data_IF_570213111771
#
_entry.id   IF_570213111771
#
_cell.length_a   1.000
_cell.length_b   1.000
_cell.length_c   1.000
_cell.angle_alpha   90.00
_cell.angle_beta   90.00
_cell.angle_gamma   90.00
#
_symmetry.space_group_name_H-M   'P 1'
#
loop_
_entity.id
_entity.type
_entity.pdbx_description
1 polymer ?
#
# COMPACT_ATOMS: atom_id res chain seq x y z
N UNK A 1 12.24 -8.45 -7.39
CA UNK A 1 10.71 -8.61 -6.73
C UNK A 1 11.27 -9.78 -5.70
N UNK A 2 11.25 -11.39 -5.73
CA UNK A 2 11.19 -11.66 -4.51
C UNK A 2 12.42 -11.94 -2.77
N UNK A 3 13.18 -11.21 -3.65
CA UNK A 3 14.47 -10.84 -2.49
C UNK A 3 14.21 -8.94 -1.64
N UNK A 4 13.21 -8.54 -2.40
CA UNK A 4 12.73 -7.15 -1.88
C UNK A 4 11.27 -7.78 -1.15
N UNK A 5 10.58 -8.59 -1.52
CA UNK A 5 9.31 -9.12 -0.45
C UNK A 5 9.84 -9.69 1.19
N UNK A 6 11.11 -10.65 0.78
CA UNK A 6 11.78 -11.30 1.92
C UNK A 6 12.70 -10.32 2.92
N UNK A 7 13.05 -9.10 2.19
CA UNK A 7 13.61 -7.97 3.37
C UNK A 7 12.48 -6.85 3.45
N UNK A 8 11.20 -6.88 3.19
CA UNK A 8 10.08 -6.40 3.71
C UNK A 8 9.44 -6.83 4.56
N UNK A 9 9.27 -8.59 4.41
CA UNK A 9 8.73 -9.33 5.44
C UNK A 9 9.44 -9.40 6.92
N UNK A 10 10.62 -9.05 6.39
CA UNK A 10 11.74 -8.98 7.86
C UNK A 10 11.44 -8.06 8.36
N UNK A 11 11.02 -6.60 8.21
CA UNK A 11 11.18 -5.68 8.60
C UNK A 11 9.87 -4.98 8.42
N UNK A 12 8.71 -5.41 8.54
CA UNK A 12 7.31 -4.52 8.64
C UNK A 12 6.53 -5.00 10.16
N UNK A 13 7.40 -5.60 10.95
CA UNK A 13 6.61 -5.79 11.98
C UNK A 13 7.10 -4.40 12.57
N UNK A 14 8.26 -3.97 12.84
CA UNK A 14 9.26 -3.19 13.73
C UNK A 14 10.04 -2.01 13.00
N UNK A 15 10.12 -2.10 11.55
CA UNK A 15 10.63 -0.82 10.92
C UNK A 15 9.25 0.49 11.31
N UNK A 16 10.03 1.61 11.18
CA UNK A 16 9.12 3.06 12.21
C UNK A 16 8.42 3.60 10.47
N UNK A 17 8.92 3.09 9.02
CA UNK A 17 8.18 3.52 8.22
C UNK A 17 6.30 2.59 8.51
N UNK A 18 6.34 1.19 8.44
CA UNK A 18 5.04 0.26 8.42
C UNK A 18 4.85 1.05 9.84
N UNK A 19 5.09 1.26 10.98
CA UNK A 19 4.83 1.28 12.30
C UNK A 19 3.99 3.04 12.08
N UNK A 20 4.63 4.03 11.51
CA UNK A 20 3.87 5.04 10.75
C UNK A 20 2.67 5.39 10.50
N UNK A 21 3.20 4.32 8.99
CA UNK A 21 1.59 4.01 8.08
C UNK A 21 0.24 3.40 8.85
N UNK A 22 0.20 2.65 9.65
CA UNK A 22 -0.47 1.79 10.41
C UNK A 22 -1.15 2.78 11.10
N UNK A 23 -0.47 3.50 11.51
CA UNK A 23 -1.41 4.47 12.55
C UNK A 23 -1.88 5.60 11.82
N UNK A 24 -1.21 5.97 10.85
CA UNK A 24 -2.26 7.13 9.72
C UNK A 24 -3.15 6.31 9.03
N UNK A 25 -3.33 4.99 8.67
CA UNK A 25 -3.88 4.06 8.47
C UNK A 25 -5.49 4.09 9.25
N UNK A 26 -4.93 3.19 10.60
CA UNK A 26 -6.06 3.52 11.55
C UNK A 26 -7.53 4.18 11.52
N UNK A 27 -7.65 5.31 11.81
CA UNK A 27 -8.31 5.73 12.03
C UNK A 27 -9.49 6.05 10.86
N UNK A 28 -8.58 5.54 9.41
CA UNK A 28 -9.48 5.90 8.09
C UNK A 28 -10.08 4.47 7.60
N UNK A 29 -9.61 3.43 8.32
CA UNK A 29 -10.14 2.01 8.61
C UNK A 29 -11.65 2.43 10.03
N UNK A 30 -11.22 2.91 11.35
CA UNK A 30 -12.25 3.09 12.21
C UNK A 30 -13.11 3.49 11.11
N UNK A 31 -13.07 4.41 10.43
CA UNK A 31 -14.12 5.94 10.22
C UNK A 31 -14.97 5.15 8.98
N UNK A 32 -14.13 4.29 7.91
CA UNK A 32 -14.90 3.47 6.95
C UNK A 32 -15.66 2.37 7.24
N UNK A 33 -15.54 1.97 8.30
CA UNK A 33 -16.00 0.38 9.00
C UNK A 33 -16.98 1.08 9.71
N UNK A 34 -17.31 2.49 10.26
CA UNK A 34 -18.54 2.93 11.56
C UNK A 34 -19.74 2.41 11.17
N UNK A 35 -20.00 1.91 12.24
CA UNK A 35 -21.73 1.41 11.99
C UNK A 35 -22.11 0.29 11.24
N UNK A 36 -21.21 -0.73 10.87
CA UNK A 36 -20.93 -1.41 10.05
C UNK A 36 -20.90 -3.01 10.67
N UNK A 37 -21.70 -3.94 10.76
CA UNK A 37 -21.51 -5.18 11.41
C UNK A 37 -21.10 -5.89 9.99
N UNK A 38 -19.67 -6.74 10.83
CA UNK A 38 -18.71 -7.39 10.44
C UNK A 38 -18.86 -7.22 9.10
N UNK A 39 -17.78 -6.00 8.25
CA UNK A 39 -17.97 -5.61 6.66
C UNK A 39 -16.81 -6.67 6.44
N UNK A 40 -17.32 -6.09 4.88
CA UNK A 40 -16.48 -7.74 4.42
C UNK A 40 -14.86 -6.68 3.74
N UNK A 41 -13.85 -6.61 4.01
CA UNK A 41 -12.81 -5.89 3.02
C UNK A 41 -11.88 -6.81 2.51
N UNK A 42 -11.43 -6.08 1.16
CA UNK A 42 -10.77 -6.31 0.26
C UNK A 42 -9.34 -5.69 0.35
N UNK A 43 -8.23 -6.94 0.67
CA UNK A 43 -6.48 -6.13 0.64
C UNK A 43 -6.33 -6.39 -1.15
N UNK A 44 -6.21 -5.31 -2.00
CA UNK A 44 -5.43 -5.29 -3.15
C UNK A 44 -4.43 -5.30 -3.30
N UNK A 45 -3.68 -6.13 -3.38
CA UNK A 45 -1.63 -6.83 -3.38
C UNK A 45 -2.16 -6.48 -2.17
N UNK A 46 -2.26 -7.83 -1.41
CA UNK A 46 -1.86 -8.13 0.04
C UNK A 46 -0.53 -8.46 0.20
N UNK A 47 0.23 -8.72 -0.58
CA UNK A 47 2.05 -8.88 -0.38
C UNK A 47 2.14 -10.38 0.21
N UNK A 48 2.79 -10.26 1.65
CA UNK A 48 3.17 -10.68 2.71
C UNK A 48 1.70 -11.30 3.58
N UNK A 49 0.96 -10.46 3.72
CA UNK A 49 -0.56 -10.61 4.42
C UNK A 49 -0.25 -9.82 5.35
N UNK A 50 0.70 -8.77 5.70
CA UNK A 50 0.99 -8.26 7.27
C UNK A 50 -0.36 -7.23 7.25
N UNK A 51 -0.69 -6.91 6.20
CA UNK A 51 -1.82 -5.71 6.36
C UNK A 51 -3.53 -5.97 7.16
N UNK A 52 -3.61 -7.60 6.23
CA UNK A 52 -4.61 -8.50 6.70
C UNK A 52 -4.90 -8.78 8.43
N UNK A 53 -3.59 -8.90 9.02
CA UNK A 53 -3.48 -9.12 10.52
C UNK A 53 -3.97 -7.18 11.13
N UNK A 54 -3.91 -6.52 10.39
CA UNK A 54 -4.64 -5.40 11.21
C UNK A 54 -6.14 -4.87 10.19
N UNK A 55 -6.43 -5.28 9.13
CA UNK A 55 -7.36 -4.96 8.75
C UNK A 55 -8.67 -6.09 9.51
N UNK A 56 -8.50 -7.25 9.77
CA UNK A 56 -9.19 -8.26 10.56
C UNK A 56 -9.65 -7.48 11.85
N UNK A 57 -9.26 -6.74 12.33
CA UNK A 57 -9.85 -6.15 13.64
C UNK A 57 -11.02 -5.32 13.45
N UNK A 58 -11.20 -4.84 12.27
CA UNK A 58 -12.63 -3.75 11.63
C UNK A 58 -13.62 -4.49 10.45
N UNK A 59 -13.13 -5.72 10.42
CA UNK A 59 -14.35 -6.88 9.63
C UNK A 59 -13.53 -7.91 9.29
N UNK A 60 -14.39 -8.89 8.42
CA UNK A 60 -13.70 -9.93 7.35
C UNK A 60 -12.86 -9.58 6.75
N UNK A 61 -11.78 -9.27 6.63
CA UNK A 61 -10.58 -9.75 5.32
C UNK A 61 -10.17 -10.47 5.25
N UNK A 62 -9.67 -10.55 3.58
CA UNK A 62 -9.34 -11.53 2.57
C UNK A 62 -8.43 -10.56 1.50
N UNK A 63 -7.54 -11.23 0.84
CA UNK A 63 -6.41 -10.54 0.02
C UNK A 63 -6.19 -11.17 -1.39
N UNK A 64 -5.70 -10.33 -2.25
CA UNK A 64 -5.02 -10.81 -3.39
C UNK A 64 -3.43 -10.28 -3.70
N UNK A 65 -2.79 -11.21 -4.27
CA UNK A 65 -1.43 -10.79 -4.90
C UNK A 65 -1.43 -11.42 -6.12
N UNK A 66 -0.57 -10.99 -6.71
CA UNK A 66 -0.06 -11.26 -7.84
C UNK A 66 1.28 -12.64 -7.96
N UNK A 67 1.75 -11.95 -6.62
CA UNK A 67 3.33 -12.65 -6.32
C UNK A 67 3.08 -13.86 -5.44
N UNK A 68 3.42 -15.19 -5.77
CA UNK A 68 3.45 -16.39 -5.07
C UNK A 68 4.31 -16.48 -4.27
N UNK A 69 5.66 -15.65 -4.05
CA UNK A 69 6.36 -15.39 -3.39
C UNK A 69 5.76 -14.86 -1.92
N UNK A 70 4.80 -13.56 -1.99
CA UNK A 70 4.07 -13.30 -1.10
C UNK A 70 3.30 -13.73 -0.28
N UNK A 71 2.22 -14.26 -1.67
CA UNK A 71 1.09 -15.49 -0.83
C UNK A 71 1.49 -16.46 0.11
N UNK A 72 2.75 -17.10 -0.36
CA UNK A 72 3.58 -18.12 0.50
C UNK A 72 4.26 -17.61 1.83
N UNK A 73 4.14 -16.30 2.03
CA UNK A 73 4.90 -15.24 3.55
C UNK A 73 3.52 -15.45 3.95
N UNK A 74 2.51 -14.90 3.40
CA UNK A 74 1.15 -14.61 4.38
C UNK A 74 0.31 -15.90 4.59
N UNK A 75 0.56 -17.26 3.73
CA UNK A 75 0.06 -18.34 4.33
C UNK A 75 0.90 -19.07 5.40
N UNK A 76 2.16 -18.66 5.56
CA UNK A 76 3.11 -19.59 6.55
C UNK A 76 2.70 -18.43 7.66
N UNK A 77 2.52 -17.19 7.82
CA UNK A 77 1.81 -16.61 9.03
C UNK A 77 0.08 -16.85 9.28
N UNK A 78 -0.40 -17.92 9.39
CA UNK A 78 -1.64 -17.95 9.08
C UNK A 78 -2.71 -17.43 8.04
N UNK A 79 -2.29 -16.82 7.21
CA UNK A 79 -3.14 -16.26 6.34
C UNK A 79 -3.95 -16.99 5.69
N UNK A 80 -5.13 -17.76 5.74
CA UNK A 80 -5.66 -18.56 4.95
C UNK A 80 -6.23 -17.80 3.51
N UNK A 81 -7.17 -17.06 4.38
CA UNK A 81 -8.21 -15.35 3.10
C UNK A 81 -6.99 -14.64 2.31
N UNK A 82 -6.36 -16.21 1.30
CA UNK A 82 -5.28 -15.28 -0.05
C UNK A 82 -5.51 -15.89 -0.98
N UNK A 83 -5.78 -15.33 -1.93
CA UNK A 83 -5.94 -15.88 -3.88
C UNK A 83 -4.53 -15.13 -4.29
N UNK A 84 -4.47 -15.76 -5.40
CA UNK A 84 -3.73 -15.46 -6.58
C UNK A 84 -4.37 -14.61 -7.60
N UNK A 85 -4.71 -13.01 -7.69
CA UNK A 85 -5.24 -12.59 -8.39
C UNK A 85 -4.51 -11.26 -9.25
N UNK A 86 -5.01 -10.84 -10.46
CA UNK A 86 -4.97 -9.24 -10.62
C UNK A 86 -5.39 -8.63 -10.25
N UNK A 87 -5.10 -7.16 -9.78
CA UNK A 87 -5.73 -6.22 -9.57
C UNK A 87 -7.09 -5.18 -10.35
N UNK A 88 -6.11 -5.59 -11.43
CA UNK A 88 -6.72 -5.59 -12.58
C UNK A 88 -8.17 -6.27 -13.65
N UNK A 89 -8.24 -7.62 -13.13
CA UNK A 89 -8.94 -8.31 -12.97
C UNK A 89 -9.50 -9.22 -11.69
N UNK A 90 -10.10 -8.72 -10.95
CA UNK A 90 -10.73 -8.85 -9.44
C UNK A 90 -11.71 -10.47 -9.50
N UNK A 91 -11.18 -11.57 -9.22
CA UNK A 91 -12.33 -12.68 -9.22
C UNK A 91 -13.35 -12.65 -8.61
N UNK A 92 -14.10 -11.70 -7.84
CA UNK A 92 -15.02 -11.00 -7.11
C UNK A 92 -16.29 -10.63 -8.23
N UNK A 93 -17.29 -10.81 -7.74
CA UNK A 93 -18.73 -9.99 -8.08
C UNK A 93 -18.58 -8.62 -7.74
N UNK A 94 -20.02 -8.27 -8.46
CA UNK A 94 -20.09 -6.55 -7.92
C UNK A 94 -20.69 -6.48 -6.82
N UNK A 95 -20.26 -5.24 -6.23
CA UNK A 95 -20.79 -4.89 -4.90
C UNK A 95 -20.70 -5.99 -3.57
N UNK A 96 -19.64 -6.52 -3.61
CA UNK A 96 -19.40 -7.65 -2.74
C UNK A 96 -19.20 -6.91 -1.53
N UNK A 97 -18.45 -5.80 -1.90
CA UNK A 97 -17.13 -5.09 -0.43
C UNK A 97 -17.84 -3.84 0.41
N UNK A 98 -17.66 -3.76 1.54
CA UNK A 98 -17.53 -2.72 2.39
C UNK A 98 -16.50 -1.79 2.35
N UNK A 99 -15.26 -2.37 2.12
CA UNK A 99 -14.13 -1.85 2.09
C UNK A 99 -13.25 -2.63 1.16
N UNK A 100 -12.47 -1.42 0.40
CA UNK A 100 -11.51 -2.18 -0.42
C UNK A 100 -9.84 -1.24 0.13
N UNK A 101 -9.16 -1.80 -0.22
CA UNK A 101 -7.85 -1.31 0.74
C UNK A 101 -7.12 -1.67 -0.60
N UNK A 102 -5.55 -0.71 -0.85
CA UNK A 102 -4.76 -0.96 -1.80
C UNK A 102 -3.45 -0.16 -1.29
N UNK A 103 -2.72 -0.85 -0.71
CA UNK A 103 -1.52 -0.43 -0.18
C UNK A 103 -0.16 -0.78 -0.99
N UNK A 104 0.23 0.37 -1.80
CA UNK A 104 1.26 0.74 -2.75
C UNK A 104 2.13 -0.31 -3.58
N UNK A 105 0.39 -0.19 -4.27
CA UNK A 105 0.41 -1.45 -5.57
C UNK A 105 0.32 -0.50 -6.58
N UNK A 106 -0.60 0.70 -6.80
CA UNK A 106 -1.02 1.17 -8.15
C UNK A 106 0.77 1.70 -8.82
N UNK A 107 1.69 2.14 -8.02
CA UNK A 107 2.71 2.72 -8.88
C UNK A 107 3.80 1.85 -10.01
N UNK A 108 3.23 0.77 -9.59
CA UNK A 108 3.55 -0.81 -10.17
C UNK A 108 3.05 -0.39 -11.75
N UNK A 109 1.88 0.03 -12.11
CA UNK A 109 1.29 0.02 -13.20
C UNK A 109 1.04 0.81 -14.44
N UNK A 110 1.39 0.82 -15.01
CA UNK A 110 1.10 2.03 -16.67
C UNK A 110 -0.49 2.52 -16.29
N UNK A 111 -0.59 3.22 -17.34
CA UNK A 111 -2.01 4.31 -17.07
C UNK A 111 -2.98 3.34 -17.71
N UNK A 112 -2.88 2.15 -18.29
CA UNK A 112 -4.09 1.18 -18.65
C UNK A 112 -4.37 0.40 -17.72
N UNK A 113 -3.41 -0.65 -16.73
CA UNK A 113 -3.51 -1.33 -15.93
C UNK A 113 -3.99 -0.30 -14.59
N UNK A 114 -3.52 0.69 -14.43
CA UNK A 114 -4.61 1.25 -13.61
C UNK A 114 -5.60 1.69 -13.71
N UNK A 115 -6.11 2.20 -14.47
CA UNK A 115 -7.58 1.99 -14.98
C UNK A 115 -8.03 1.27 -15.04
N UNK A 116 -7.67 0.13 -15.29
CA UNK A 116 -8.35 -0.93 -14.80
C UNK A 116 -8.30 -1.28 -13.14
N UNK A 117 -7.36 -1.49 -12.57
CA UNK A 117 -7.54 -1.67 -11.22
C UNK A 117 -8.62 -0.68 -10.71
N UNK A 118 -8.51 0.07 -10.65
CA UNK A 118 -9.31 1.49 -9.97
C UNK A 118 -11.00 1.28 -10.85
N UNK A 119 -11.14 0.64 -12.38
CA UNK A 119 -12.50 0.17 -12.11
C UNK A 119 -13.05 -0.76 -11.60
N UNK A 120 -12.04 -1.84 -11.41
CA UNK A 120 -12.29 -3.30 -10.50
C UNK A 120 -12.64 -2.92 -9.31
N UNK A 121 -11.79 -2.18 -8.82
CA UNK A 121 -12.07 -1.88 -6.85
C UNK A 121 -13.01 -1.41 -6.61
N UNK A 122 -13.61 -0.43 -7.72
CA UNK A 122 -14.93 0.44 -7.93
C UNK A 122 -16.36 -0.33 -8.06
N UNK A 123 -16.14 -1.95 -9.10
CA UNK A 123 -17.00 -2.58 -9.18
C UNK A 123 -17.43 -3.18 -7.82
N UNK A 124 -16.23 -3.69 -7.54
CA UNK A 124 -16.39 -5.04 -6.51
C UNK A 124 -17.35 -4.25 -4.99
N UNK A 125 -16.93 -2.56 -5.49
CA UNK A 125 -17.44 -2.15 -3.81
C UNK A 125 -18.70 -1.92 -3.91
N UNK A 126 -19.62 -2.21 -2.88
CA UNK A 126 -20.77 -2.12 -3.17
C UNK A 126 -21.10 -0.47 -2.80
N UNK A 127 -22.96 -0.04 -3.36
CA UNK A 127 -22.65 0.87 -2.80
C UNK A 127 -22.49 1.94 -1.69
N UNK A 128 -21.59 2.35 -1.75
CA UNK A 128 -21.54 3.51 -0.39
C UNK A 128 -20.39 2.72 0.43
N UNK A 129 -19.98 1.93 -0.31
CA UNK A 129 -18.55 1.21 0.25
C UNK A 129 -17.41 1.97 0.02
N UNK A 130 -15.84 2.07 0.67
CA UNK A 130 -15.09 2.68 0.51
C UNK A 130 -13.90 2.43 -0.04
N UNK A 131 -13.32 2.92 -0.07
CA UNK A 131 -12.09 2.87 -0.73
C UNK A 131 -10.82 3.65 -0.42
N UNK A 132 -9.70 2.72 0.85
CA UNK A 132 -8.58 3.39 1.04
C UNK A 132 -7.24 2.94 0.16
N UNK A 133 -6.51 4.43 -0.19
CA UNK A 133 -5.13 3.70 -1.05
C UNK A 133 -4.01 4.29 -0.57
N UNK A 134 -2.90 3.93 -0.62
CA UNK A 134 -1.66 4.63 -0.57
C UNK A 134 -0.80 4.49 -1.46
N UNK A 135 -0.20 5.28 -1.98
CA UNK A 135 0.56 5.64 -3.28
C UNK A 135 2.13 6.28 -2.87
N UNK A 136 2.96 5.31 -3.62
CA UNK A 136 4.41 6.58 -3.67
C UNK A 136 3.90 8.17 -4.44
N UNK A 137 4.43 8.92 -3.59
CA UNK A 137 4.57 10.32 -3.75
C UNK A 137 5.61 10.95 -4.03
N UNK A 138 5.63 12.11 -5.28
CA UNK A 138 6.61 13.02 -5.28
C UNK A 138 7.89 12.29 -6.45
N UNK A 139 7.93 12.89 -7.09
CA UNK A 139 8.76 12.10 -8.45
C UNK A 139 10.29 12.55 -8.05
N UNK A 140 10.55 13.44 -7.26
CA UNK A 140 12.26 14.12 -6.54
C UNK A 140 12.26 13.42 -5.32
N UNK A 141 11.41 12.28 -4.83
CA UNK A 141 11.95 10.99 -3.64
C UNK A 141 12.46 9.92 -4.14
N UNK A 142 12.52 9.57 -5.66
CA UNK A 142 12.83 8.49 -6.38
C UNK A 142 14.20 8.23 -6.40
N UNK A 143 14.45 6.77 -5.70
CA UNK A 143 15.85 6.70 -5.21
C UNK A 143 15.50 4.91 -5.95
N UNK A 144 16.74 4.11 -5.22
CA UNK A 144 17.10 2.80 -6.19
C UNK A 144 16.43 2.23 -5.52
N UNK A 145 16.13 2.01 -4.79
CA UNK A 145 14.77 1.23 -4.17
C UNK A 145 13.29 1.16 -4.42
N UNK A 146 12.95 2.41 -5.47
CA UNK A 146 12.46 2.33 -6.20
C UNK A 146 12.20 1.42 -7.48
N UNK A 147 13.24 1.63 -8.02
CA UNK A 147 13.84 1.09 -9.26
C UNK A 147 13.64 -0.76 -8.97
N UNK A 148 14.01 -0.93 -7.89
CA UNK A 148 14.29 -2.27 -7.43
C UNK A 148 12.41 -2.93 -6.84
N UNK A 149 12.09 -1.89 -6.83
CA UNK A 149 10.61 -2.34 -6.10
C UNK A 149 9.78 -2.30 -8.00
N UNK A 150 9.92 -2.08 -9.13
CA UNK A 150 9.42 -2.20 -10.17
C UNK A 150 8.15 -0.83 -10.37
N UNK A 151 8.77 0.31 -9.18
CA UNK A 151 8.12 1.78 -9.27
C UNK A 151 8.18 2.29 -10.65
N UNK A 152 6.85 2.28 -11.64
CA UNK A 152 6.90 2.92 -12.52
C UNK A 152 6.47 4.34 -12.81
N UNK A 153 5.51 4.60 -11.68
CA UNK A 153 4.99 6.11 -11.53
C UNK A 153 5.37 6.42 -9.71
N UNK A 154 5.18 8.07 -9.72
CA UNK A 154 4.78 8.51 -8.37
C UNK A 154 3.66 9.46 -8.82
N UNK A 155 3.00 9.44 -7.71
CA UNK A 155 1.34 10.36 -8.13
C UNK A 155 2.17 11.90 -7.06
N UNK A 156 0.96 12.92 -7.67
CA UNK A 156 0.78 13.93 -7.30
C UNK A 156 -0.85 14.15 -6.89
N UNK A 157 -0.97 14.99 -5.69
CA UNK A 157 -2.14 14.82 -4.97
C UNK A 157 -3.73 15.07 -6.03
N UNK A 158 -3.14 16.04 -6.78
CA UNK A 158 -4.23 16.24 -8.07
C UNK A 158 -4.40 15.20 -8.96
N UNK A 159 -3.17 14.66 -9.42
CA UNK A 159 -3.19 13.55 -10.58
C UNK A 159 -4.19 12.42 -9.81
N UNK A 160 -3.65 11.62 -8.54
CA UNK A 160 -4.55 10.98 -8.18
C UNK A 160 -5.86 11.02 -7.87
N UNK A 161 -6.33 12.33 -7.76
CA UNK A 161 -7.97 12.80 -7.05
C UNK A 161 -8.69 12.61 -8.56
N UNK A 162 -7.87 13.45 -9.69
CA UNK A 162 -8.59 12.89 -10.71
C UNK A 162 -8.83 11.65 -11.90
N UNK A 163 -7.46 10.45 -11.76
CA UNK A 163 -8.06 9.43 -11.52
C UNK A 163 -9.13 9.04 -10.80
N UNK A 164 -9.21 9.01 -9.46
CA UNK A 164 -9.98 8.33 -8.76
C UNK A 164 -11.75 8.84 -9.31
N UNK A 165 -11.80 10.27 -9.72
CA UNK A 165 -12.67 11.11 -9.61
C UNK A 165 -13.11 10.35 -11.23
N UNK A 166 -12.31 10.49 -12.32
CA UNK A 166 -12.84 9.87 -13.77
C UNK A 166 -13.56 8.28 -12.93
N UNK A 167 -12.90 7.77 -12.35
CA UNK A 167 -13.30 6.23 -12.05
C UNK A 167 -14.99 6.18 -11.79
N UNK A 168 -15.70 6.99 -10.90
CA UNK A 168 -16.80 7.44 -10.25
C UNK A 168 -16.51 7.47 -8.98
N UNK A 169 -15.54 7.61 -8.24
CA UNK A 169 -14.87 8.10 -7.06
C UNK A 169 -15.33 9.11 -6.01
N UNK A 170 -16.07 9.51 -5.01
CA UNK A 170 -16.15 10.50 -4.33
C UNK A 170 -14.72 10.77 -3.66
N UNK A 171 -13.99 11.69 -3.90
CA UNK A 171 -12.64 11.66 -3.24
C UNK A 171 -13.05 12.51 -1.62
N UNK A 172 -13.65 11.54 -0.30
CA UNK A 172 -13.58 12.26 0.80
C UNK A 172 -11.77 12.60 1.47
N UNK A 173 -11.04 12.16 1.33
CA UNK A 173 -9.57 12.85 1.96
C UNK A 173 -8.27 12.61 1.07
N UNK A 174 -7.85 13.35 0.89
CA UNK A 174 -6.42 13.21 0.21
C UNK A 174 -5.44 14.02 0.98
N UNK A 175 -4.51 13.20 1.25
CA UNK A 175 -2.87 14.17 1.62
C UNK A 175 -1.65 12.67 1.81
N UNK A 176 -0.92 14.33 1.59
CA UNK A 176 0.34 13.15 2.18
C UNK A 176 0.38 12.74 3.41
N UNK A 177 1.57 11.45 3.84
CA UNK A 177 1.88 10.80 4.68
C UNK A 177 2.94 11.31 5.16
N UNK A 178 3.58 11.41 6.47
CA UNK A 178 5.41 11.15 6.91
C UNK A 178 5.84 12.45 6.07
N UNK A 179 5.09 13.66 6.02
CA UNK A 179 5.70 14.91 5.62
C UNK A 179 6.27 15.28 6.36
N UNK A 180 6.40 14.78 7.68
CA UNK A 180 7.53 15.65 8.92
C UNK A 180 9.05 15.25 8.85
N UNK A 181 8.92 14.27 8.45
CA UNK A 181 10.24 13.42 7.41
C UNK A 181 10.64 13.89 5.72
N UNK A 182 9.70 14.42 5.38
CA UNK A 182 9.77 14.96 3.91
C UNK A 182 11.62 15.95 4.19
N UNK A 183 12.19 16.71 4.84
CA UNK A 183 13.11 17.33 5.04
C UNK A 183 13.94 16.66 4.79
N UNK A 184 14.24 15.38 6.14
CA UNK A 184 15.24 14.63 6.06
C UNK A 184 15.45 13.58 5.04
N UNK A 185 14.32 13.08 3.96
CA UNK A 185 14.28 12.25 3.18
C UNK A 185 14.76 12.97 1.96
N UNK A 186 14.48 14.25 1.92
CA UNK A 186 15.19 14.88 0.73
C UNK A 186 16.25 15.57 0.78
N UNK A 187 16.33 15.84 2.02
CA UNK A 187 18.53 15.80 2.04
C UNK A 187 19.33 14.74 2.16
N UNK A 188 18.76 13.34 2.39
CA UNK A 188 19.44 12.72 1.93
C UNK A 188 19.28 12.11 0.58
N UNK A 189 18.74 11.90 0.20
CA UNK A 189 18.55 12.11 -1.38
C UNK A 189 19.73 13.28 -2.17
N UNK A 190 19.37 14.52 -1.92
CA UNK A 190 20.37 14.86 -2.27
C UNK A 190 21.70 14.91 -2.17
N UNK A 191 21.90 14.31 -1.02
CA UNK A 191 23.42 14.30 -0.75
C UNK A 191 24.05 12.73 -1.52
N UNK A 192 23.26 12.08 -1.38
CA UNK A 192 23.21 10.95 -2.33
C UNK A 192 23.51 11.14 -3.66
N UNK A 193 22.75 12.08 -4.22
CA UNK A 193 23.03 11.86 -5.97
C UNK A 193 24.01 13.12 -6.32
N UNK A 194 24.96 13.84 -4.94
CA UNK A 194 26.07 14.49 -4.88
C UNK A 194 27.22 13.81 -5.35
N UNK A 195 27.24 12.00 -4.27
CA UNK A 195 27.97 11.71 -4.09
C UNK A 195 27.93 10.47 -5.27
N UNK A 196 27.72 10.98 -6.33
CA UNK A 196 27.57 9.59 -7.40
C UNK A 196 26.61 8.03 -6.52
N UNK A 197 26.70 8.07 -5.26
CA UNK A 197 26.38 6.59 -4.51
C UNK A 197 25.02 6.25 -5.38
N UNK A 198 25.23 5.07 -6.03
CA UNK A 198 24.52 3.98 -5.97
C UNK A 198 24.30 2.87 -5.40
N UNK A 199 23.92 3.25 -4.19
CA UNK A 199 23.59 1.65 -3.41
C UNK A 199 22.54 0.83 -3.73
N UNK A 200 22.98 -0.18 -4.10
CA UNK A 200 22.56 -1.53 -4.98
C UNK A 200 21.93 -2.47 -3.64
N UNK A 201 21.81 -2.00 -2.58
CA UNK A 201 21.19 -2.69 -1.35
C UNK A 201 19.71 -2.39 -1.06
N UNK A 202 19.20 -4.29 -1.48
CA UNK A 202 17.87 -3.83 -1.16
C UNK A 202 17.55 -4.37 0.39
N UNK A 203 18.25 -4.08 1.22
CA UNK A 203 18.68 -4.23 2.81
C UNK A 203 17.66 -2.81 3.54
N UNK A 204 16.34 -3.29 4.10
CA UNK A 204 15.28 -2.65 4.73
C UNK A 204 15.97 -3.05 6.25
N UNK A 205 17.09 -1.83 6.38
CA UNK A 205 17.70 -2.36 7.86
C UNK A 205 16.64 -1.57 9.04
N UNK A 206 16.03 -1.83 10.26
CA UNK A 206 15.65 -1.70 11.08
C UNK A 206 16.34 -0.81 11.76
N UNK A 207 16.51 0.51 11.76
CA UNK A 207 17.26 1.41 12.74
C UNK A 207 17.19 1.09 14.38
N UNK A 208 18.16 1.33 14.74
CA UNK A 208 18.22 1.04 15.94
C UNK A 208 17.16 1.62 16.87
N UNK A 209 16.82 1.08 17.99
CA UNK A 209 15.58 1.31 18.96
C UNK A 209 15.61 2.49 19.76
N UNK A 210 16.10 3.30 19.78
CA UNK A 210 15.86 4.86 20.40
C UNK A 210 15.37 5.54 18.92
N UNK A 211 16.32 5.19 18.05
CA UNK A 211 16.10 6.49 16.48
C UNK A 211 14.76 5.40 15.72
N UNK A 212 14.34 4.54 15.81
CA UNK A 212 13.16 3.70 15.12
C UNK A 212 12.04 4.10 16.05
N UNK A 213 11.80 4.57 17.33
CA UNK A 213 10.98 5.00 18.51
C UNK A 213 10.24 6.89 17.95
N UNK A 214 11.80 7.17 17.64
CA UNK A 214 11.45 8.82 17.23
C UNK A 214 10.67 9.37 15.56
N UNK A 215 11.65 8.13 15.17
CA UNK A 215 10.78 8.12 13.56
C UNK A 215 9.08 7.54 13.68
N UNK A 216 9.15 7.10 14.29
CA UNK A 216 7.28 6.37 14.44
C UNK A 216 6.34 7.47 14.54
#
# INVERSE_FOLDING_TARGET
MDRLLEATARAERDHFWFRGFRRFVRPLLERATLGRQDPLILDCGCGTGNNLTMLRRYGRACGIDITWSGLAYARRRGEVQVARASATRLPFPAGQFDLVTSFDVLYAFDDEMERDALNEMYRVLRPGGQIIINVAALNFLRGNHSVLGGEVRRYHRNELRDHLTRTGFTVLRISYTNFTLLPIVAGVRFAQRLAGHQESTAEMTVPAKPVNAALS
#
